data_IF_800116017148
#
_entry.id   IF_800116017148
#
_cell.length_a   1.000
_cell.length_b   1.000
_cell.length_c   1.000
_cell.angle_alpha   90.00
_cell.angle_beta   90.00
_cell.angle_gamma   90.00
#
_symmetry.space_group_name_H-M   'P 1'
#
loop_
_entity.id
_entity.type
_entity.pdbx_description
1 polymer ?
#
# COMPACT_ATOMS: atom_id res chain seq x y z
N UNK A 1 15.08 -0.13 -24.51
CA UNK A 1 14.64 -0.48 -23.31
C UNK A 1 13.21 -0.16 -22.83
N UNK A 2 12.55 -0.33 -24.35
CA UNK A 2 11.12 -0.29 -23.40
C UNK A 2 10.43 -2.00 -23.49
N UNK A 3 11.11 -2.54 -24.56
CA UNK A 3 10.70 -4.22 -24.78
C UNK A 3 10.34 -5.01 -23.39
N UNK A 4 11.62 -5.03 -22.90
CA UNK A 4 11.94 -5.72 -21.22
C UNK A 4 10.33 -5.71 -20.21
N UNK A 5 10.02 -4.20 -19.95
CA UNK A 5 8.53 -4.16 -19.74
C UNK A 5 7.63 -4.44 -20.52
N UNK A 6 7.79 -4.86 -21.61
CA UNK A 6 5.97 -5.13 -22.13
C UNK A 6 6.05 -6.81 -22.04
N UNK A 7 7.67 -7.23 -22.33
CA UNK A 7 7.28 -9.00 -22.39
C UNK A 7 7.06 -9.30 -20.93
N UNK A 8 7.33 -8.83 -19.80
CA UNK A 8 7.06 -8.73 -18.37
C UNK A 8 5.59 -8.98 -18.10
N UNK A 9 4.76 -7.39 -18.33
CA UNK A 9 3.55 -7.40 -18.49
C UNK A 9 2.58 -8.41 -19.34
N UNK A 10 3.06 -9.27 -20.81
CA UNK A 10 2.10 -10.05 -21.29
C UNK A 10 2.26 -11.54 -20.60
N UNK A 11 3.73 -11.32 -20.30
CA UNK A 11 4.33 -12.88 -19.76
C UNK A 11 3.50 -13.23 -18.50
N UNK A 12 3.42 -12.34 -17.74
CA UNK A 12 2.64 -11.88 -16.52
C UNK A 12 0.77 -11.88 -16.62
N UNK A 13 0.46 -11.39 -17.71
CA UNK A 13 -0.72 -11.54 -18.03
C UNK A 13 -0.84 -12.98 -18.50
N UNK A 14 -0.12 -13.47 -19.60
CA UNK A 14 0.04 -14.85 -19.60
C UNK A 14 -0.49 -16.22 -18.80
N UNK A 15 0.94 -16.25 -17.70
CA UNK A 15 0.96 -16.80 -16.78
C UNK A 15 -0.36 -16.86 -15.71
N UNK A 16 -0.97 -15.66 -15.75
CA UNK A 16 -2.22 -15.79 -14.86
C UNK A 16 -3.44 -16.27 -15.59
N UNK A 17 -3.53 -16.11 -16.83
CA UNK A 17 -4.26 -16.63 -17.82
C UNK A 17 -4.28 -17.87 -17.65
N UNK A 18 -3.08 -19.19 -17.34
CA UNK A 18 -3.15 -20.25 -17.22
C UNK A 18 -3.33 -21.03 -15.97
N UNK A 19 -3.58 -19.89 -15.35
CA UNK A 19 -3.92 -20.67 -14.01
C UNK A 19 -4.96 -19.85 -13.23
N UNK A 20 -6.21 -19.63 -13.51
CA UNK A 20 -7.64 -19.70 -13.34
C UNK A 20 -7.60 -20.37 -11.62
N UNK A 21 -7.08 -19.83 -10.65
CA UNK A 21 -6.74 -20.07 -9.30
C UNK A 21 -8.27 -19.77 -8.80
N UNK A 22 -8.85 -20.77 -7.40
CA UNK A 22 -10.12 -20.34 -7.36
C UNK A 22 -9.81 -19.04 -6.09
N UNK A 23 -10.73 -18.63 -5.84
CA UNK A 23 -10.42 -16.80 -5.34
C UNK A 23 -9.69 -17.41 -3.71
N UNK A 24 -9.88 -18.15 -3.36
CA UNK A 24 -9.50 -18.56 -1.77
C UNK A 24 -7.57 -18.95 -1.80
N UNK A 25 -7.46 -19.78 -3.01
CA UNK A 25 -6.11 -19.95 -3.52
C UNK A 25 -5.25 -18.31 -4.03
N UNK A 26 -5.94 -17.96 -4.69
CA UNK A 26 -5.31 -16.75 -4.65
C UNK A 26 -4.60 -15.57 -3.55
N UNK A 27 -5.80 -15.36 -2.28
CA UNK A 27 -5.58 -14.84 -1.18
C UNK A 27 -4.37 -15.73 -0.51
N UNK A 28 -4.69 -17.55 -0.60
CA UNK A 28 -3.42 -17.99 0.26
C UNK A 28 -2.22 -17.69 -0.48
N UNK A 29 -1.63 -17.46 -1.62
CA UNK A 29 -0.48 -17.43 -2.28
C UNK A 29 -0.09 -16.11 -1.75
N UNK A 30 -1.19 -14.53 -1.80
CA UNK A 30 -0.86 -13.29 -1.67
C UNK A 30 -0.14 -13.28 0.15
N UNK A 31 -1.19 -13.98 0.67
CA UNK A 31 -0.60 -14.60 1.79
C UNK A 31 0.53 -14.81 2.31
N UNK A 32 0.63 -16.28 1.58
CA UNK A 32 2.33 -16.38 2.02
C UNK A 32 3.24 -15.60 1.07
N UNK A 33 3.09 -14.82 0.09
CA UNK A 33 3.95 -13.97 -0.17
C UNK A 33 4.32 -12.64 0.03
N UNK A 34 3.50 -12.49 1.36
CA UNK A 34 3.51 -11.11 2.45
C UNK A 34 4.42 -12.13 3.40
N UNK A 35 4.14 -13.21 3.83
CA UNK A 35 4.34 -14.00 4.74
C UNK A 35 6.37 -14.02 4.60
N UNK A 36 6.41 -14.49 3.48
CA UNK A 36 7.46 -14.41 2.92
C UNK A 36 8.61 -13.15 2.78
N UNK A 37 7.67 -12.00 1.99
CA UNK A 37 8.25 -10.33 2.37
C UNK A 37 8.77 -10.30 3.90
N UNK A 38 7.23 -10.29 5.10
CA UNK A 38 7.86 -10.28 6.02
C UNK A 38 9.16 -10.73 6.51
N UNK A 39 9.48 -11.89 6.65
CA UNK A 39 10.31 -13.00 7.14
C UNK A 39 11.45 -12.55 6.61
N UNK A 40 12.04 -11.71 5.29
CA UNK A 40 12.72 -11.79 4.35
C UNK A 40 13.38 -9.62 5.17
N UNK A 41 12.61 -9.19 5.72
CA UNK A 41 12.81 -8.38 6.17
C UNK A 41 12.58 -8.11 7.66
N UNK A 42 12.00 -8.64 8.34
CA UNK A 42 12.44 -9.24 10.22
C UNK A 42 13.94 -9.87 10.49
N UNK A 43 13.93 -10.44 9.06
CA UNK A 43 15.79 -11.08 9.50
C UNK A 43 16.41 -9.78 8.97
N UNK A 44 16.46 -8.82 7.49
CA UNK A 44 16.98 -8.03 7.62
C UNK A 44 17.52 -6.33 9.03
N UNK A 45 15.92 -6.62 9.34
CA UNK A 45 15.71 -5.72 10.35
C UNK A 45 16.78 -6.31 11.59
N UNK A 46 16.64 -7.36 12.11
CA UNK A 46 17.14 -8.42 13.20
C UNK A 46 18.68 -7.98 13.05
N UNK A 47 19.45 -7.78 11.86
CA UNK A 47 20.79 -7.77 11.59
C UNK A 47 21.07 -6.03 11.86
N UNK A 48 20.28 -5.35 11.76
CA UNK A 48 20.80 -4.08 11.12
C UNK A 48 20.15 -3.07 12.92
N UNK A 49 21.06 -2.62 13.25
CA UNK A 49 21.06 -1.87 14.61
C UNK A 49 20.41 -0.49 14.28
N UNK A 50 19.91 0.36 14.80
CA UNK A 50 19.64 1.83 14.81
C UNK A 50 17.87 2.28 13.40
N UNK A 51 18.57 3.61 12.79
CA UNK A 51 17.53 4.01 12.15
C UNK A 51 17.11 3.22 11.25
N UNK A 52 17.77 2.67 10.55
CA UNK A 52 17.44 1.56 9.26
C UNK A 52 16.30 0.27 9.55
N UNK A 53 16.71 -0.30 10.97
CA UNK A 53 16.09 -1.09 11.64
C UNK A 53 14.48 -0.78 12.13
N UNK A 54 14.27 0.77 12.34
CA UNK A 54 13.14 1.30 12.90
C UNK A 54 11.89 1.53 11.73
N UNK A 55 12.70 1.89 10.06
CA UNK A 55 12.06 1.98 9.02
C UNK A 55 11.58 0.80 8.81
N UNK A 56 12.74 -0.45 8.71
CA UNK A 56 11.94 -2.07 8.65
C UNK A 56 10.84 -2.43 9.36
N UNK A 57 11.45 -1.86 10.69
CA UNK A 57 10.07 -2.18 11.64
C UNK A 57 8.80 -1.69 11.21
N UNK A 58 8.98 -0.25 10.86
CA UNK A 58 7.39 -0.10 10.33
C UNK A 58 6.54 -0.77 9.13
N UNK A 59 7.53 -1.23 8.26
CA UNK A 59 7.58 -2.23 6.83
C UNK A 59 7.19 -3.42 7.25
N UNK A 60 7.36 -4.14 8.17
CA UNK A 60 7.08 -5.22 8.77
C UNK A 60 5.64 -5.43 9.40
N UNK A 61 5.25 -3.68 10.29
CA UNK A 61 4.31 -3.65 11.00
C UNK A 61 3.02 -3.62 9.67
N UNK A 62 3.34 -2.67 8.65
CA UNK A 62 2.68 -2.59 7.62
C UNK A 62 2.07 -4.00 6.67
N UNK A 63 3.51 -4.90 6.56
CA UNK A 63 2.83 -5.99 6.05
C UNK A 63 2.05 -6.92 6.53
N UNK A 64 2.35 -6.64 8.14
CA UNK A 64 1.57 -8.11 9.29
C UNK A 64 -0.14 -7.76 9.12
N UNK A 65 -0.29 -5.79 8.75
CA UNK A 65 -1.41 -5.36 8.72
C UNK A 65 -2.41 -5.76 7.52
N UNK A 66 -1.42 -6.22 6.33
CA UNK A 66 -2.03 -6.66 5.04
C UNK A 66 -2.33 -7.98 4.93
N UNK A 67 -1.46 -8.69 5.76
CA UNK A 67 -1.86 -10.10 6.18
C UNK A 67 -3.08 -10.18 7.21
N UNK A 68 -3.36 -9.29 8.27
CA UNK A 68 -4.61 -9.80 8.55
C UNK A 68 -5.79 -9.17 7.47
N UNK A 69 -5.42 -8.33 7.21
CA UNK A 69 -6.74 -7.67 5.96
C UNK A 69 -6.74 -8.64 5.01
N UNK A 70 -5.46 -9.55 4.37
CA UNK A 70 -6.19 -10.53 3.56
C UNK A 70 -7.00 -11.30 4.23
N UNK A 71 -6.46 -12.40 5.59
CA UNK A 71 -6.67 -12.86 6.03
C UNK A 71 -8.74 -12.93 6.41
N UNK A 72 -8.49 -11.54 7.39
CA UNK A 72 -10.19 -10.92 7.23
C UNK A 72 -11.26 -10.94 5.99
N UNK A 73 -10.44 -10.75 4.88
CA UNK A 73 -11.47 -10.73 3.58
C UNK A 73 -11.41 -12.05 3.18
N UNK A 74 -10.71 -13.36 3.52
CA UNK A 74 -10.80 -14.12 3.29
C UNK A 74 -11.68 -15.33 3.97
N UNK A 75 -12.32 -14.46 5.14
CA UNK A 75 -12.66 -15.24 6.01
C UNK A 75 -14.07 -14.65 6.11
N UNK A 76 -14.63 -13.33 5.58
CA UNK A 76 -15.62 -12.71 5.26
C UNK A 76 -15.76 -12.00 3.53
N UNK A 77 -15.99 -13.03 2.77
CA UNK A 77 -16.69 -12.75 1.62
C UNK A 77 -17.17 -11.89 0.73
N UNK A 78 -17.86 -11.04 1.70
CA UNK A 78 -18.98 -10.33 1.21
C UNK A 78 -19.12 -8.76 1.88
N UNK A 79 -17.98 -8.23 2.26
CA UNK A 79 -18.70 -6.31 2.31
C UNK A 79 -17.43 -5.62 1.57
N UNK A 80 -17.97 -4.65 0.65
CA UNK A 80 -17.03 -3.87 -0.28
C UNK A 80 -15.93 -3.12 1.00
N UNK A 81 -16.55 -2.82 2.27
CA UNK A 81 -15.44 -2.10 2.89
C UNK A 81 -14.05 -2.84 3.63
N UNK A 82 -14.30 -4.06 3.14
CA UNK A 82 -13.09 -5.18 3.82
C UNK A 82 -12.51 -5.38 2.48
N UNK A 83 -12.72 -5.30 1.55
CA UNK A 83 -11.77 -4.91 0.46
C UNK A 83 -10.99 -3.94 -0.40
N UNK A 84 -11.72 -2.61 0.12
CA UNK A 84 -11.38 -1.63 -0.06
C UNK A 84 -10.41 -1.23 1.08
N UNK A 85 -10.17 -1.68 2.31
CA UNK A 85 -9.43 -1.74 3.67
C UNK A 85 -8.41 -2.91 3.18
N UNK A 86 -8.47 -3.74 2.54
CA UNK A 86 -7.31 -4.54 2.07
C UNK A 86 -6.67 -3.64 0.87
N UNK A 87 -7.04 -2.81 -0.10
CA UNK A 87 -6.45 -2.63 -0.87
C UNK A 87 -5.68 -1.20 -0.26
N UNK A 88 -6.41 -0.62 0.25
CA UNK A 88 -5.65 0.84 1.65
C UNK A 88 -4.28 0.08 1.74
N UNK A 89 -4.22 -1.00 2.62
CA UNK A 89 -3.63 -1.72 3.39
C UNK A 89 -2.21 -1.83 2.01
N UNK A 90 -2.61 -2.64 1.26
CA UNK A 90 -1.77 -3.03 0.34
C UNK A 90 -1.01 -1.64 -0.26
N UNK A 91 -1.92 -0.88 -0.57
CA UNK A 91 -0.82 0.81 -1.12
C UNK A 91 -0.34 1.11 -0.50
N UNK A 92 -0.74 1.25 0.98
CA UNK A 92 0.07 2.29 1.76
C UNK A 92 1.84 0.91 1.98
N UNK A 93 1.29 -0.07 2.13
CA UNK A 93 2.61 -1.14 2.33
C UNK A 93 3.34 -0.60 1.23
N UNK A 94 3.60 -0.68 -0.21
CA UNK A 94 4.40 -0.17 -1.39
C UNK A 94 4.58 0.98 -0.91
N UNK A 95 4.11 1.86 -1.12
CA UNK A 95 4.13 3.32 -1.26
C UNK A 95 5.52 3.55 0.38
N UNK A 96 5.07 3.05 1.22
CA UNK A 96 5.96 2.91 2.27
C UNK A 96 7.20 2.11 2.28
N UNK A 97 7.44 0.80 1.45
CA UNK A 97 8.54 1.03 0.65
C UNK A 97 9.05 1.22 -0.44
N UNK A 98 9.03 2.17 -0.99
CA UNK A 98 8.92 3.45 -2.46
C UNK A 98 10.21 4.16 -1.54
N UNK A 99 8.65 4.91 0.01
CA UNK A 99 9.42 5.49 0.57
C UNK A 99 10.33 5.55 1.18
N UNK A 100 10.69 4.06 1.77
CA UNK A 100 11.88 3.99 2.55
C UNK A 100 13.43 3.71 1.80
N UNK A 101 12.77 3.13 0.23
CA UNK A 101 13.86 3.28 -0.58
C UNK A 101 14.52 4.29 -0.51
N UNK A 102 14.06 5.31 -0.99
CA UNK A 102 13.80 6.66 -1.58
C UNK A 102 15.04 7.61 -0.06
N UNK A 103 14.21 7.71 1.46
CA UNK A 103 14.61 7.92 2.56
C UNK A 103 16.03 7.60 2.91
N UNK A 104 16.56 6.37 2.66
CA UNK A 104 17.50 5.19 3.49
C UNK A 104 18.49 5.56 2.35
N UNK A 105 18.56 5.31 0.63
CA UNK A 105 19.18 4.79 0.09
C UNK A 105 19.29 6.18 -1.21
N UNK A 106 18.61 7.01 -0.92
CA UNK A 106 17.92 8.37 -2.08
C UNK A 106 18.84 9.42 -1.21
N UNK A 107 17.94 10.59 -1.74
CA UNK A 107 19.11 12.07 -1.98
C UNK A 107 18.31 12.70 -0.19
N UNK A 108 17.24 12.19 0.11
CA UNK A 108 16.57 12.49 1.17
C UNK A 108 17.01 11.86 3.23
N UNK A 109 18.54 11.29 2.81
CA UNK A 109 18.75 10.94 3.84
C UNK A 109 19.32 11.91 4.69
N UNK A 110 18.60 11.83 6.06
CA UNK A 110 18.60 12.72 7.22
C UNK A 110 20.17 13.13 7.63
N UNK A 111 20.59 14.12 7.38
CA UNK A 111 22.15 14.65 8.27
C UNK A 111 22.46 14.00 9.67
N UNK A 112 23.51 13.42 9.31
CA UNK A 112 24.46 13.40 10.49
C UNK A 112 24.63 11.82 10.36
N UNK A 113 23.36 10.85 9.34
CA UNK A 113 23.78 9.54 9.08
C UNK A 113 24.33 9.20 7.72
N UNK A 114 25.14 8.06 7.50
CA UNK A 114 26.25 7.46 6.38
C UNK A 114 25.88 6.40 6.30
N UNK A 115 26.27 5.78 5.18
CA UNK A 115 26.05 3.91 4.77
C UNK A 115 27.78 3.88 4.85
N UNK A 116 27.83 3.09 6.06
CA UNK A 116 29.18 2.51 6.26
C UNK A 116 29.19 0.98 6.03
N UNK A 117 29.97 0.40 5.04
CA UNK A 117 30.39 -1.14 5.41
C UNK A 117 29.12 -1.59 5.40
N UNK A 118 27.91 -0.87 3.92
CA UNK A 118 26.53 -1.90 3.70
C UNK A 118 25.06 -1.38 5.20
N UNK A 119 25.21 -0.79 5.99
CA UNK A 119 24.76 -0.45 7.33
C UNK A 119 24.99 0.96 7.16
N UNK A 120 23.24 1.47 7.69
CA UNK A 120 23.22 2.96 7.62
C UNK A 120 23.98 3.23 9.52
N UNK A 121 24.21 3.86 9.61
CA UNK A 121 24.73 4.06 11.06
C UNK A 121 24.83 5.66 10.94
N UNK A 122 23.85 5.97 12.03
CA UNK A 122 24.03 7.30 12.47
C UNK A 122 25.42 7.69 13.67
N UNK A 123 25.33 9.13 13.47
CA UNK A 123 26.80 9.41 14.26
C UNK A 123 26.43 9.80 15.84
N UNK A 124 25.27 10.43 16.09
CA UNK A 124 24.53 10.76 17.13
C UNK A 124 23.47 10.06 17.65
N UNK A 125 22.79 9.81 18.42
CA UNK A 125 21.59 9.70 19.15
C UNK A 125 20.53 10.50 18.99
N UNK A 126 20.66 11.79 18.88
CA UNK A 126 19.97 13.21 17.93
C UNK A 126 19.97 12.86 16.56
N UNK A 127 19.99 12.06 16.24
CA UNK A 127 20.05 12.09 14.65
C UNK A 127 19.37 11.39 14.59
N UNK A 128 19.30 9.90 15.64
CA UNK A 128 18.52 8.50 15.14
C UNK A 128 17.05 9.37 15.46
N UNK A 129 17.54 9.64 16.70
CA UNK A 129 15.44 10.56 16.82
C UNK A 129 14.95 11.10 15.76
N UNK A 130 15.85 12.44 15.39
CA UNK A 130 15.29 13.44 14.67
C UNK A 130 14.89 12.23 12.94
N UNK A 131 15.57 11.28 12.84
CA UNK A 131 15.02 10.31 11.32
C UNK A 131 13.88 9.52 12.08
N UNK A 132 13.83 8.83 13.24
CA UNK A 132 12.53 8.59 14.10
C UNK A 132 11.44 9.45 13.53
N UNK A 133 11.81 10.59 14.18
CA UNK A 133 10.76 11.60 13.85
C UNK A 133 9.41 11.84 12.39
N UNK A 134 10.63 11.66 11.69
CA UNK A 134 11.07 11.81 10.35
C UNK A 134 9.66 11.46 9.72
N UNK A 135 10.17 9.59 9.79
CA UNK A 135 9.73 8.69 9.93
C UNK A 135 8.26 8.42 9.96
N UNK A 136 7.83 8.94 11.43
CA UNK A 136 6.48 9.29 11.67
C UNK A 136 5.94 9.86 11.19
N UNK A 137 6.47 11.28 11.13
CA UNK A 137 5.54 12.25 9.67
C UNK A 137 5.20 12.08 9.02
N UNK A 138 6.54 11.17 8.49
CA UNK A 138 6.07 10.44 6.84
C UNK A 138 4.91 9.53 6.39
N UNK A 139 4.97 8.34 7.32
CA UNK A 139 3.88 7.47 7.63
C UNK A 139 2.33 8.22 7.91
N UNK A 140 2.22 9.10 9.43
CA UNK A 140 0.98 9.95 9.47
C UNK A 140 0.36 10.13 8.06
N UNK A 141 1.88 11.36 7.51
CA UNK A 141 1.00 12.31 6.42
C UNK A 141 0.80 11.15 4.93
N UNK A 142 1.48 10.07 4.52
CA UNK A 142 0.74 8.96 3.73
C UNK A 142 -0.14 8.81 4.54
N UNK A 143 -1.01 8.03 5.32
CA UNK A 143 -1.90 7.02 5.96
C UNK A 143 -3.19 8.63 5.39
N UNK A 144 -2.73 9.28 6.05
CA UNK A 144 -4.20 10.98 5.74
C UNK A 144 -3.84 11.34 3.97
N UNK A 145 -2.77 10.71 3.08
CA UNK A 145 -3.08 11.10 1.97
C UNK A 145 -4.14 9.75 1.16
N UNK A 146 -3.88 8.70 1.71
CA UNK A 146 -4.84 7.67 1.02
C UNK A 146 -5.83 7.73 1.73
N UNK A 147 -6.31 8.15 3.01
CA UNK A 147 -7.78 8.29 3.38
C UNK A 147 -8.37 9.29 2.30
N UNK A 148 -8.19 10.69 2.52
CA UNK A 148 -8.11 11.38 1.56
C UNK A 148 -8.37 11.35 0.14
N UNK A 149 -7.73 10.33 -0.42
CA UNK A 149 -7.68 10.17 -1.55
C UNK A 149 -9.14 9.11 -2.01
N UNK A 150 -9.32 8.06 -0.56
CA UNK A 150 -10.40 7.29 -0.92
C UNK A 150 -11.66 8.04 -0.70
N UNK A 151 -11.13 8.48 0.21
CA UNK A 151 -12.99 9.24 0.69
C UNK A 151 -13.19 10.14 -0.20
N UNK A 152 -12.29 11.22 -1.30
CA UNK A 152 -12.45 11.69 -2.22
C UNK A 152 -12.58 11.05 -3.21
N UNK A 153 -12.08 10.05 -4.16
CA UNK A 153 -12.68 8.93 -5.35
C UNK A 153 -14.14 8.96 -4.80
N UNK A 154 -14.40 8.42 -3.50
CA UNK A 154 -15.84 7.95 -3.28
C UNK A 154 -17.14 9.00 -3.50
N UNK A 155 -16.18 10.12 -2.60
CA UNK A 155 -17.47 11.75 -3.46
C UNK A 155 -17.65 11.83 -4.09
N UNK A 156 -16.85 11.84 -5.02
CA UNK A 156 -16.91 12.12 -6.54
C UNK A 156 -17.01 11.47 -7.44
N UNK A 157 -16.81 9.70 -6.69
CA UNK A 157 -18.22 8.98 -7.67
C UNK A 157 -19.48 9.52 -7.43
N UNK A 158 -20.03 9.93 -5.58
CA UNK A 158 -21.51 9.63 -5.24
C UNK A 158 -21.64 11.05 -5.99
N UNK A 159 -20.73 12.09 -6.22
CA UNK A 159 -21.15 13.10 -6.66
C UNK A 159 -21.59 13.29 -8.80
N UNK A 160 -20.90 12.20 -9.09
CA UNK A 160 -21.34 12.13 -10.52
C UNK A 160 -22.40 11.32 -10.89
N UNK A 161 -22.36 10.17 -10.01
CA UNK A 161 -23.45 9.11 -9.89
C UNK A 161 -24.70 9.32 -9.22
N UNK A 162 -24.78 10.72 -8.30
CA UNK A 162 -26.08 10.76 -7.59
C UNK A 162 -26.34 12.05 -8.43
N UNK A 163 -26.00 12.98 -9.33
CA UNK A 163 -26.60 13.68 -9.76
C UNK A 163 -27.07 13.13 -11.40
N UNK A 164 -26.41 12.13 -11.82
CA UNK A 164 -27.16 11.25 -13.05
C UNK A 164 -28.32 10.57 -12.86
N UNK A 165 -28.68 10.15 -11.34
CA UNK A 165 -29.78 9.64 -10.45
C UNK A 165 -30.81 10.70 -10.46
N UNK A 166 -30.63 12.23 -10.18
CA UNK A 166 -31.24 12.93 -9.92
C UNK A 166 -31.68 13.78 -11.29
N UNK A 167 -30.82 13.90 -12.29
CA UNK A 167 -31.50 13.92 -14.15
C UNK A 167 -32.21 12.98 -14.61
N UNK A 168 -31.94 11.50 -14.24
CA UNK A 168 -32.94 10.50 -14.80
C UNK A 168 -34.37 10.16 -13.94
N UNK A 169 -34.63 10.87 -12.87
CA UNK A 169 -35.43 11.28 -11.81
C UNK A 169 -36.34 12.50 -12.57
N UNK A 170 -35.77 13.20 -12.64
CA UNK A 170 -36.55 14.62 -13.18
C UNK A 170 -36.89 14.41 -14.55
N UNK A 171 -35.81 13.71 -15.62
CA UNK A 171 -36.61 13.15 -17.18
C UNK A 171 -38.12 12.37 -16.74
N UNK A 172 -37.54 11.23 -15.93
CA UNK A 172 -38.97 10.43 -15.80
C UNK A 172 -40.02 11.08 -15.09
N UNK A 173 -40.34 12.68 -14.14
CA UNK A 173 -40.94 12.96 -13.55
C UNK A 173 -41.77 13.76 -14.93
N UNK A 174 -40.67 14.62 -15.56
CA UNK A 174 -41.74 15.22 -16.77
C UNK A 174 -42.10 14.56 -18.02
N UNK A 175 -41.98 13.32 -18.05
CA UNK A 175 -42.50 12.78 -19.07
C UNK A 175 -43.51 12.08 -18.94
N UNK A 176 -44.47 12.03 -17.55
CA UNK A 176 -45.53 11.86 -17.03
C UNK A 176 -46.32 12.83 -16.76
N UNK A 177 -45.86 14.21 -16.73
CA UNK A 177 -46.82 15.15 -17.15
C UNK A 177 -47.69 15.76 -18.02
N UNK A 178 -46.84 15.44 -18.97
CA UNK A 178 -47.39 15.47 -20.56
C UNK A 178 -48.17 14.39 -21.28
N UNK A 179 -48.74 13.37 -20.36
CA UNK A 179 -49.87 12.42 -20.91
C UNK A 179 -51.15 12.88 -19.95
#
# INVERSE_FOLDING_TARGET
MPFFGFLSSLYFSSLFRFIPLPEGALCFVAATAFCAEYLLFYFHSTTHKGLEGYYHLLLVLLIGLCIMSTLTGALLPTSFPVDLCSGIAITLQGLWFYQTAFTLYGPMMPDGCRIKESMVSCQSKDSEVRGELLANFQLFSLVVGVLVAVVGSYAFAASRYGHSELGSLHAVQDGLDRD
#
